data_IF_844526629811
#
_entry.id   IF_844526629811
#
_cell.length_a   1.000
_cell.length_b   1.000
_cell.length_c   1.000
_cell.angle_alpha   90.00
_cell.angle_beta   90.00
_cell.angle_gamma   90.00
#
_symmetry.space_group_name_H-M   'P 1'
#
loop_
_entity.id
_entity.type
_entity.pdbx_description
1 polymer ?
#
# COMPACT_ATOMS: atom_id res chain seq x y z
N UNK A 1 33.06 27.19 28.13
CA UNK A 1 32.19 28.49 27.26
C UNK A 1 31.58 27.51 25.80
N UNK A 2 30.23 27.94 26.08
CA UNK A 2 29.25 27.13 24.92
C UNK A 2 29.53 28.05 23.62
N UNK A 3 29.91 27.15 22.77
CA UNK A 3 30.12 28.01 21.02
C UNK A 3 28.50 28.17 20.83
N UNK A 4 27.55 29.38 20.97
CA UNK A 4 26.44 29.38 20.80
C UNK A 4 26.62 29.81 19.34
N UNK A 5 26.86 29.05 17.81
CA UNK A 5 27.10 29.61 16.98
C UNK A 5 25.49 30.43 16.65
N UNK A 6 25.96 31.89 15.88
CA UNK A 6 25.09 32.27 15.15
C UNK A 6 24.68 31.87 14.21
N UNK A 7 23.47 31.12 13.88
CA UNK A 7 22.71 30.60 12.57
C UNK A 7 22.24 31.46 11.76
N UNK A 8 22.44 31.65 10.53
CA UNK A 8 21.61 32.81 9.92
C UNK A 8 20.18 32.83 9.47
N UNK A 9 19.17 33.54 9.78
CA UNK A 9 17.79 33.55 9.89
C UNK A 9 17.45 32.58 8.96
N UNK A 10 17.86 32.65 7.39
CA UNK A 10 17.74 31.26 6.65
C UNK A 10 17.59 29.82 6.90
N UNK A 11 19.26 29.75 7.95
CA UNK A 11 19.26 28.39 8.55
C UNK A 11 18.26 27.91 9.39
N UNK A 12 17.73 28.43 9.84
CA UNK A 12 16.48 28.74 11.42
C UNK A 12 15.08 28.24 10.29
N UNK A 13 14.98 28.91 9.29
CA UNK A 13 14.04 28.97 8.59
C UNK A 13 13.64 27.50 8.20
N UNK A 14 14.33 26.70 7.48
CA UNK A 14 14.84 25.97 6.65
C UNK A 14 14.63 24.86 7.83
N UNK A 15 15.50 25.10 8.62
CA UNK A 15 15.66 23.69 9.65
C UNK A 15 14.53 23.90 10.56
N UNK A 16 13.32 24.81 10.99
CA UNK A 16 11.76 24.97 11.06
C UNK A 16 11.29 24.31 10.35
N UNK A 17 11.24 24.51 8.92
CA UNK A 17 10.44 23.86 7.73
C UNK A 17 10.64 22.29 7.68
N UNK A 18 11.62 21.56 7.77
CA UNK A 18 12.05 20.89 7.79
C UNK A 18 11.89 19.74 9.30
N UNK A 19 11.50 20.55 10.28
CA UNK A 19 10.97 20.12 11.60
C UNK A 19 9.78 20.06 11.29
N UNK A 20 9.03 20.68 11.05
CA UNK A 20 7.51 20.61 10.61
C UNK A 20 6.97 19.51 9.66
N UNK A 21 8.07 20.10 8.33
CA UNK A 21 7.95 18.62 7.57
C UNK A 21 8.24 17.09 8.48
N UNK A 22 8.72 16.80 8.65
CA UNK A 22 9.51 15.58 9.60
C UNK A 22 7.98 15.48 10.73
N UNK A 23 7.61 16.50 11.71
CA UNK A 23 6.43 16.55 12.45
C UNK A 23 5.36 15.92 12.05
N UNK A 24 4.79 16.68 10.53
CA UNK A 24 3.73 16.37 9.97
C UNK A 24 3.93 15.51 9.26
N UNK A 25 4.78 14.63 8.63
CA UNK A 25 5.02 13.24 7.71
C UNK A 25 4.91 11.90 9.50
N UNK A 26 4.85 12.30 10.90
CA UNK A 26 4.49 11.37 11.68
C UNK A 26 3.37 11.24 12.27
N UNK A 27 2.37 12.79 11.93
CA UNK A 27 0.93 12.36 12.36
C UNK A 27 0.21 11.61 11.61
N UNK A 28 -0.17 10.92 12.58
CA UNK A 28 -1.47 9.92 12.44
C UNK A 28 -2.16 10.48 10.62
N UNK A 29 -2.25 10.49 10.18
CA UNK A 29 -3.02 10.08 8.77
C UNK A 29 -4.72 9.30 8.89
N UNK A 30 -5.54 10.26 8.57
CA UNK A 30 -6.64 8.68 8.56
C UNK A 30 -7.72 9.25 7.23
N UNK A 31 -8.18 8.22 6.76
CA UNK A 31 -8.67 7.89 5.48
C UNK A 31 -10.11 7.22 5.62
N UNK A 32 -11.20 7.37 5.99
CA UNK A 32 -12.34 7.38 6.49
C UNK A 32 -12.02 6.30 7.55
N UNK A 33 -12.18 4.88 7.50
CA UNK A 33 -11.99 3.97 8.06
C UNK A 33 -10.23 3.51 8.68
N UNK A 34 -9.34 3.86 7.86
CA UNK A 34 -8.40 3.58 7.72
C UNK A 34 -7.38 4.52 8.13
N UNK A 35 -6.10 3.93 9.24
CA UNK A 35 -5.40 5.02 9.59
C UNK A 35 -3.97 4.45 9.04
N UNK A 36 -3.07 5.87 8.87
CA UNK A 36 -1.67 5.55 8.33
C UNK A 36 -0.78 4.35 9.46
N UNK A 37 -1.08 4.01 10.70
CA UNK A 37 -0.83 3.29 11.77
C UNK A 37 -1.24 1.85 11.81
N UNK A 38 -2.97 1.38 11.00
CA UNK A 38 -3.36 0.40 11.17
C UNK A 38 -2.37 -0.94 10.32
N UNK A 39 -1.98 -1.83 10.60
CA UNK A 39 -1.13 -3.19 10.09
C UNK A 39 -2.40 -3.57 9.33
N UNK A 40 -2.50 -3.39 7.48
CA UNK A 40 -3.18 -3.60 6.77
C UNK A 40 -2.92 -4.80 5.83
N UNK A 41 -3.78 -5.61 5.25
CA UNK A 41 -3.82 -6.89 4.91
C UNK A 41 -4.78 -6.70 3.70
N UNK A 42 -4.44 -6.18 2.55
CA UNK A 42 -5.42 -5.89 1.29
C UNK A 42 -5.43 -7.20 0.19
N UNK A 43 -6.54 -8.17 -0.05
CA UNK A 43 -6.41 -9.77 -0.01
C UNK A 43 -7.06 -9.38 -1.90
N UNK A 44 -6.58 -9.91 -2.82
CA UNK A 44 -7.13 -10.05 -3.99
C UNK A 44 -7.02 -8.85 -4.89
N UNK A 45 -5.76 -8.97 -4.66
CA UNK A 45 -6.14 -7.33 -5.77
C UNK A 45 -5.52 -8.16 -7.12
N UNK A 46 -6.23 -7.22 -8.05
CA UNK A 46 -5.97 -7.26 -9.46
C UNK A 46 -4.88 -6.43 -10.10
N UNK A 47 -5.00 -5.46 -10.44
CA UNK A 47 -3.94 -4.44 -10.61
C UNK A 47 -2.89 -3.25 -9.67
N UNK A 48 -3.30 -4.16 -8.72
CA UNK A 48 -3.10 -3.22 -7.17
C UNK A 48 -3.05 -1.73 -6.98
N UNK A 49 -4.11 -1.14 -7.64
CA UNK A 49 -4.24 0.40 -7.81
C UNK A 49 -5.38 0.93 -6.82
N UNK A 50 -5.89 -0.12 -6.02
CA UNK A 50 -6.39 -0.05 -4.77
C UNK A 50 -5.15 0.71 -3.80
N UNK A 51 -4.63 -0.61 -3.46
CA UNK A 51 -3.02 -0.30 -2.57
C UNK A 51 -2.25 0.70 -3.12
N UNK A 52 -2.15 0.65 -4.42
CA UNK A 52 -1.26 1.84 -4.40
C UNK A 52 -1.56 3.19 -4.06
N UNK A 53 -2.79 3.66 -4.48
CA UNK A 53 -3.81 4.98 -4.16
C UNK A 53 -3.77 4.62 -2.62
N UNK A 54 -4.18 4.03 -1.44
CA UNK A 54 -4.11 4.05 -0.33
C UNK A 54 -2.78 4.26 0.25
N UNK A 55 -1.81 3.88 -0.22
CA UNK A 55 -0.34 3.86 -0.02
C UNK A 55 0.03 5.38 -0.14
N UNK A 56 -0.23 5.92 -1.27
CA UNK A 56 0.17 7.15 -1.87
C UNK A 56 -0.80 8.10 -0.60
N UNK A 57 -1.94 8.26 -0.36
CA UNK A 57 -2.25 9.14 0.47
C UNK A 57 -1.77 8.97 1.66
N UNK A 58 -1.31 7.89 2.62
CA UNK A 58 -0.85 7.89 3.31
C UNK A 58 0.37 8.49 3.13
N UNK A 59 1.39 7.95 2.07
CA UNK A 59 2.64 9.08 1.84
C UNK A 59 3.72 7.21 2.52
N UNK A 60 2.96 6.16 2.81
CA UNK A 60 3.99 4.70 3.45
C UNK A 60 3.37 3.94 2.99
N UNK A 61 3.56 2.55 3.07
CA UNK A 61 3.20 1.05 2.98
C UNK A 61 3.75 -0.02 3.67
N UNK A 62 4.80 0.71 5.04
CA UNK A 62 5.23 -0.21 5.90
C UNK A 62 4.94 -1.37 6.44
N UNK A 63 3.79 -0.55 6.87
CA UNK A 63 2.55 -1.60 7.51
C UNK A 63 1.51 -2.45 6.50
N UNK A 64 1.79 -2.38 5.09
CA UNK A 64 0.49 -2.87 4.48
C UNK A 64 1.40 -4.16 3.80
N UNK A 65 0.61 -5.05 3.65
CA UNK A 65 0.92 -6.25 3.16
C UNK A 65 -0.32 -6.55 1.62
N UNK A 66 -0.01 -6.16 0.65
CA UNK A 66 -0.87 -6.89 -0.25
C UNK A 66 -0.62 -8.17 -1.24
N UNK A 67 -2.01 -9.03 -1.31
CA UNK A 67 -1.83 -10.13 -2.35
C UNK A 67 -2.79 -9.78 -3.52
N UNK A 68 -2.22 -10.94 -4.71
CA UNK A 68 -2.61 -11.18 -5.62
C UNK A 68 -3.00 -12.10 -5.59
N UNK A 69 -4.53 -13.16 -6.19
CA UNK A 69 -4.90 -14.45 -6.20
C UNK A 69 -3.49 -14.87 -7.64
N UNK A 70 -3.18 -14.00 -8.87
CA UNK A 70 -2.76 -14.47 -10.06
C UNK A 70 -1.16 -14.30 -9.11
N UNK A 71 -0.48 -15.42 -10.31
CA UNK A 71 1.01 -14.79 -9.51
C UNK A 71 1.53 -13.87 -10.47
N UNK A 72 2.75 -13.85 -9.85
CA UNK A 72 3.43 -12.14 -10.82
C UNK A 72 3.49 -12.31 -11.95
N UNK A 73 3.87 -12.99 -12.83
CA UNK A 73 4.15 -12.98 -14.09
C UNK A 73 3.15 -13.53 -15.08
N UNK A 74 1.65 -13.61 -14.41
CA UNK A 74 0.31 -13.76 -15.23
C UNK A 74 -0.07 -12.43 -14.87
N UNK A 75 -0.23 -12.30 -13.76
CA UNK A 75 -0.19 -10.27 -13.30
C UNK A 75 0.08 -9.27 -13.86
N UNK A 76 1.55 -9.32 -14.48
CA UNK A 76 1.97 -8.12 -15.06
C UNK A 76 1.47 -8.80 -16.81
N UNK A 77 1.08 -9.75 -17.37
CA UNK A 77 0.70 -9.28 -18.70
C UNK A 77 -0.70 -9.38 -18.75
N UNK A 78 -1.86 -9.42 -17.69
CA UNK A 78 -3.15 -9.62 -17.83
C UNK A 78 -3.62 -7.89 -17.73
N UNK A 79 -3.08 -7.61 -16.69
CA UNK A 79 -2.80 -6.23 -16.62
C UNK A 79 -1.89 -4.84 -16.56
N UNK A 80 -2.13 -4.09 -17.72
CA UNK A 80 -1.34 -3.36 -17.85
C UNK A 80 -0.58 -2.50 -16.82
N UNK A 81 -1.17 -2.02 -15.44
CA UNK A 81 -0.90 -0.86 -14.87
C UNK A 81 -0.03 -1.44 -13.48
N UNK A 82 0.13 -2.96 -13.74
CA UNK A 82 0.24 -3.70 -12.81
C UNK A 82 1.67 -3.44 -12.19
N UNK A 83 2.61 -3.63 -13.40
CA UNK A 83 4.02 -3.53 -12.76
C UNK A 83 4.12 -1.92 -12.30
N UNK A 84 3.40 -0.52 -12.57
CA UNK A 84 3.78 0.58 -12.56
C UNK A 84 3.24 0.69 -11.07
N UNK A 85 2.11 -0.11 -10.61
CA UNK A 85 1.62 0.24 -9.20
C UNK A 85 2.65 -0.63 -8.51
N UNK A 86 2.97 -1.76 -8.75
CA UNK A 86 3.65 -2.38 -7.71
C UNK A 86 4.99 -2.04 -7.49
N UNK A 87 5.50 -1.27 -8.61
CA UNK A 87 7.19 -0.45 -8.65
C UNK A 87 6.98 0.87 -7.52
N UNK A 88 5.53 1.70 -7.54
CA UNK A 88 5.05 2.28 -6.27
C UNK A 88 4.77 1.80 -4.97
N UNK A 89 4.18 0.75 -5.09
CA UNK A 89 3.94 0.23 -3.72
C UNK A 89 5.35 -0.43 -2.87
N UNK A 90 6.19 -0.98 -3.36
CA UNK A 90 7.70 -1.32 -3.44
C UNK A 90 8.48 -0.17 -2.92
N UNK A 91 8.36 0.70 -3.89
CA UNK A 91 9.37 2.41 -2.94
C UNK A 91 8.26 2.79 -2.10
N UNK A 92 6.96 2.89 -1.92
CA UNK A 92 6.68 3.03 -0.39
C UNK A 92 6.69 2.25 0.29
N UNK A 93 7.64 1.00 0.48
CA UNK A 93 7.71 -0.36 1.41
C UNK A 93 6.74 -1.25 1.82
N UNK A 94 5.70 -1.55 0.90
CA UNK A 94 5.11 -2.30 1.11
C UNK A 94 5.49 -3.84 1.06
N UNK A 95 4.75 -5.17 1.60
CA UNK A 95 5.17 -6.37 1.20
C UNK A 95 3.92 -6.81 0.24
N UNK A 96 4.59 -7.31 -1.03
CA UNK A 96 3.84 -7.61 -1.88
C UNK A 96 3.86 -9.34 -1.85
N UNK A 97 2.68 -9.81 -2.18
CA UNK A 97 2.92 -11.56 -2.05
C UNK A 97 2.01 -11.77 -3.18
N UNK A 98 2.09 -12.94 -4.00
CA UNK A 98 1.45 -13.53 -5.11
C UNK A 98 0.77 -14.87 -4.74
N UNK A 99 0.09 -15.12 -6.13
CA UNK A 99 -0.52 -16.58 -5.69
C UNK A 99 -1.17 -16.86 -4.22
N UNK A 100 -1.73 -16.13 -3.72
CA UNK A 100 -2.21 -16.08 -2.41
C UNK A 100 -3.85 -16.15 -2.32
N UNK A 101 -3.91 -17.48 -2.60
CA UNK A 101 -5.26 -17.93 -2.15
C UNK A 101 -6.08 -17.68 -1.03
N UNK A 102 -7.07 -16.71 -1.19
CA UNK A 102 -7.52 -15.96 -0.23
C UNK A 102 -8.64 -17.28 1.04
N UNK A 103 -9.23 -18.28 0.51
CA UNK A 103 -10.07 -19.44 0.46
C UNK A 103 -8.76 -20.67 1.78
N UNK A 104 -7.65 -20.21 1.01
CA UNK A 104 -6.04 -20.95 2.02
C UNK A 104 -5.47 -20.35 2.82
N UNK A 105 -5.48 -19.15 3.21
CA UNK A 105 -4.67 -17.85 3.55
C UNK A 105 -4.47 -18.05 4.87
N UNK A 106 -5.17 -19.30 5.76
CA UNK A 106 -5.15 -19.48 6.61
C UNK A 106 -4.43 -20.89 6.89
N UNK A 107 -3.63 -21.04 5.93
CA UNK A 107 -2.45 -21.79 5.64
C UNK A 107 -0.93 -21.28 5.39
N UNK A 108 -1.34 -20.20 5.36
CA UNK A 108 0.12 -19.33 4.66
C UNK A 108 0.94 -19.41 5.78
N UNK A 109 1.92 -19.75 5.87
CA UNK A 109 3.03 -19.69 6.79
C UNK A 109 3.32 -18.12 7.47
N UNK A 110 3.23 -16.88 6.37
CA UNK A 110 3.74 -16.15 7.23
C UNK A 110 2.46 -15.06 7.26
N UNK A 111 1.46 -15.61 6.99
CA UNK A 111 0.23 -14.58 6.96
C UNK A 111 -0.33 -15.03 8.31
N UNK A 112 -0.67 -16.42 8.23
CA UNK A 112 -1.02 -17.45 9.83
C UNK A 112 -0.23 -17.16 11.29
N UNK A 113 0.82 -16.24 10.89
CA UNK A 113 1.17 -15.90 12.64
C UNK A 113 0.88 -14.12 12.55
N UNK A 114 1.03 -13.42 11.92
CA UNK A 114 0.34 -11.88 11.82
C UNK A 114 -0.72 -11.70 11.95
N UNK A 115 -0.81 -10.87 13.12
CA UNK A 115 -2.28 -9.71 13.51
C UNK A 115 -2.45 -8.38 12.43
N UNK A 116 -3.47 -8.04 12.16
CA UNK A 116 -4.02 -7.27 11.00
C UNK A 116 -4.84 -6.27 11.92
N UNK A 117 -5.35 -4.85 11.57
CA UNK A 117 -6.04 -4.24 12.64
C UNK A 117 -6.97 -4.19 11.34
N UNK A 118 -6.95 -4.01 9.73
CA UNK A 118 -7.97 -4.35 8.80
C UNK A 118 -7.56 -4.97 7.77
N UNK A 119 -8.45 -6.15 7.31
CA UNK A 119 -8.20 -6.75 6.56
C UNK A 119 -9.09 -6.01 5.66
N UNK A 120 -8.55 -5.87 4.08
CA UNK A 120 -9.68 -5.44 2.91
C UNK A 120 -9.59 -6.69 2.04
N UNK A 121 -10.73 -6.57 1.75
CA UNK A 121 -11.13 -7.07 0.41
C UNK A 121 -12.35 -6.82 -0.22
N UNK A 122 -12.24 -6.11 -1.14
CA UNK A 122 -13.32 -4.92 -2.24
C UNK A 122 -13.67 -5.86 -3.22
N UNK A 123 -13.34 -6.67 -4.03
CA UNK A 123 -13.58 -6.89 -5.14
C UNK A 123 -13.46 -8.40 -5.42
N UNK A 124 -14.62 -9.48 -4.56
CA UNK A 124 -14.20 -10.32 -4.67
C UNK A 124 -15.10 -10.67 -6.43
N UNK A 125 -14.12 -11.65 -7.07
CA UNK A 125 -14.56 -12.04 -8.90
C UNK A 125 -15.54 -12.85 -8.34
N UNK A 126 -16.86 -12.08 -9.15
CA UNK A 126 -18.24 -13.25 -9.41
C UNK A 126 -18.02 -14.55 -9.92
N UNK A 127 -16.89 -15.13 -10.01
CA UNK A 127 -16.43 -16.42 -10.70
C UNK A 127 -16.87 -15.91 -12.22
N UNK A 128 -17.14 -15.33 -13.18
CA UNK A 128 -17.17 -15.27 -14.60
C UNK A 128 -15.69 -15.25 -15.20
N UNK A 129 -15.88 -15.74 -16.48
CA UNK A 129 -14.91 -15.71 -17.16
C UNK A 129 -14.52 -14.86 -18.31
N UNK A 130 -13.46 -13.98 -18.22
CA UNK A 130 -12.64 -13.21 -19.01
C UNK A 130 -12.15 -11.96 -18.80
N UNK A 131 -11.63 -10.61 -18.87
CA UNK A 131 -11.39 -9.54 -18.53
C UNK A 131 -12.36 -8.92 -18.30
N UNK A 132 -11.85 -8.36 -16.94
CA UNK A 132 -13.20 -7.61 -16.13
C UNK A 132 -13.37 -5.67 -16.55
N UNK A 133 -12.86 -5.51 -18.22
CA UNK A 133 -12.78 -4.57 -19.47
C UNK A 133 -13.67 -5.03 -20.30
N UNK A 134 -13.77 -6.44 -20.19
CA UNK A 134 -14.32 -6.85 -21.66
C UNK A 134 -16.22 -6.38 -21.02
N UNK A 135 -16.84 -5.13 -22.06
CA UNK A 135 -18.04 -4.63 -22.47
C UNK A 135 -18.96 -5.87 -22.68
N UNK A 136 -19.39 -6.97 -22.84
CA UNK A 136 -19.65 -8.44 -23.16
C UNK A 136 -20.21 -8.79 -21.74
N UNK A 137 -19.08 -8.49 -20.59
CA UNK A 137 -19.87 -8.91 -19.18
C UNK A 137 -20.08 -8.05 -18.08
N UNK A 138 -20.26 -6.53 -18.75
CA UNK A 138 -20.91 -5.30 -18.36
C UNK A 138 -22.51 -5.87 -18.72
N UNK A 139 -23.61 -6.40 -17.60
CA UNK A 139 -24.47 -6.68 -17.72
C UNK A 139 -25.50 -5.27 -17.48
#
# INVERSE_FOLDING_TARGET
MLCLRNKSFTALVEESEKTRLGIEEWRKKWLQQYSSHHRMLLVGEGDFSFSSSLASAFGSASNVIATSLDPYDDLIKKYKKAKSNLGKLKKLGASLLHGVDATRMKLHADLRVRKFDRIIFNFPHAGFKGKEDNVQLIK
#
